data_IF_928995056492
#
_entry.id   IF_928995056492
#
_cell.length_a   1.000
_cell.length_b   1.000
_cell.length_c   1.000
_cell.angle_alpha   90.00
_cell.angle_beta   90.00
_cell.angle_gamma   90.00
#
_symmetry.space_group_name_H-M   'P 1'
#
loop_
_entity.id
_entity.type
_entity.pdbx_description
1 polymer ?
#
# COMPACT_ATOMS: atom_id res chain seq x y z
N UNK A 1 -8.67 -19.65 5.74
CA UNK A 1 -10.01 -18.60 5.60
C UNK A 1 -9.11 -17.50 5.05
N UNK A 2 -9.56 -16.63 3.64
CA UNK A 2 -9.05 -15.84 3.11
C UNK A 2 -9.39 -14.05 3.99
N UNK A 3 -10.44 -13.91 4.78
CA UNK A 3 -10.44 -12.75 5.35
C UNK A 3 -9.42 -12.39 6.42
N UNK A 4 -8.47 -13.84 6.98
CA UNK A 4 -7.86 -13.31 8.11
C UNK A 4 -6.40 -12.54 7.73
N UNK A 5 -6.22 -12.89 5.97
CA UNK A 5 -4.93 -12.56 5.80
C UNK A 5 -5.06 -10.99 4.96
N UNK A 6 -6.28 -10.79 4.77
CA UNK A 6 -6.65 -9.34 3.99
C UNK A 6 -6.10 -8.19 5.35
N UNK A 7 -6.69 -8.87 6.35
CA UNK A 7 -5.99 -7.52 7.47
C UNK A 7 -4.90 -7.11 7.49
N UNK A 8 -4.26 -8.24 7.62
CA UNK A 8 -2.30 -8.30 8.02
C UNK A 8 -1.54 -8.00 6.12
N UNK A 9 -2.53 -7.68 5.20
CA UNK A 9 -1.58 -7.38 3.64
C UNK A 9 -2.40 -6.96 2.69
N UNK A 10 -3.23 -6.00 3.11
CA UNK A 10 -3.98 -4.70 3.03
C UNK A 10 -3.48 -4.02 1.47
N UNK A 11 -2.36 -3.32 1.99
CA UNK A 11 -1.57 -3.00 0.81
C UNK A 11 -1.13 -4.29 -0.66
N UNK A 12 -0.38 -5.37 -0.09
CA UNK A 12 -0.24 -6.39 -1.27
C UNK A 12 -1.59 -6.38 -1.72
N UNK A 13 -2.85 -6.79 -1.33
CA UNK A 13 -4.35 -6.62 -1.68
C UNK A 13 -4.25 -6.16 -2.54
N UNK A 14 -4.31 -4.72 -2.43
CA UNK A 14 -4.68 -3.48 -3.29
C UNK A 14 -3.56 -3.60 -4.62
N UNK A 15 -2.32 -4.10 -3.91
CA UNK A 15 -1.32 -4.37 -5.60
C UNK A 15 -1.88 -5.42 -6.46
N UNK A 16 -2.24 -6.47 -6.02
CA UNK A 16 -2.91 -7.90 -6.80
C UNK A 16 -3.70 -7.58 -7.03
N UNK A 17 -4.39 -6.36 -6.97
CA UNK A 17 -6.48 -6.55 -7.45
C UNK A 17 -5.94 -5.29 -8.70
N UNK A 18 -5.36 -4.09 -8.71
CA UNK A 18 -4.63 -3.57 -9.59
C UNK A 18 -3.70 -3.96 -10.50
N UNK A 19 -2.93 -5.16 -10.38
CA UNK A 19 -2.40 -6.15 -11.70
C UNK A 19 -3.66 -7.40 -11.83
N UNK A 20 -4.59 -7.72 -11.72
CA UNK A 20 -5.39 -8.09 -12.24
C UNK A 20 -4.96 -9.67 -11.58
N UNK A 21 -4.30 -10.22 -10.64
CA UNK A 21 -4.42 -11.14 -9.93
C UNK A 21 -5.68 -11.60 -9.21
N UNK A 22 -6.47 -10.08 -8.69
CA UNK A 22 -7.66 -10.43 -7.92
C UNK A 22 -8.57 -9.41 -8.51
N UNK A 23 -9.92 -9.56 -8.81
CA UNK A 23 -11.19 -8.71 -9.26
C UNK A 23 -11.40 -7.34 -8.52
N UNK A 24 -11.39 -7.63 -7.55
CA UNK A 24 -11.32 -6.78 -6.22
C UNK A 24 -10.73 -7.32 -4.93
N UNK A 25 -10.34 -5.81 -4.36
CA UNK A 25 -10.43 -5.93 -2.91
C UNK A 25 -11.01 -5.11 -1.93
N UNK A 26 -11.84 -5.50 -0.82
CA UNK A 26 -13.04 -5.03 0.09
C UNK A 26 -12.15 -5.25 1.46
N UNK A 27 -12.04 -4.29 1.94
CA UNK A 27 -11.66 -4.39 3.61
C UNK A 27 -11.50 -3.41 4.48
N UNK A 28 -11.39 -3.67 5.83
CA UNK A 28 -11.42 -2.51 6.53
C UNK A 28 -9.80 -2.53 7.04
N UNK A 29 -8.81 -1.02 6.99
CA UNK A 29 -7.60 -1.04 7.81
C UNK A 29 -7.42 0.74 8.16
N UNK A 30 -6.49 0.74 9.15
CA UNK A 30 -5.62 1.98 9.22
C UNK A 30 -5.94 2.41 8.33
N UNK A 31 -6.01 4.39 8.17
CA UNK A 31 -6.29 5.36 7.65
C UNK A 31 -4.40 5.46 6.76
N UNK A 32 -3.13 5.43 7.46
CA UNK A 32 -2.40 5.26 6.61
C UNK A 32 -2.27 4.16 6.08
N UNK A 33 -2.19 2.98 6.44
CA UNK A 33 -2.19 2.17 5.11
C UNK A 33 -3.28 2.46 4.21
N UNK A 34 -4.22 2.79 4.04
CA UNK A 34 -5.30 3.62 3.18
C UNK A 34 -4.65 4.14 2.06
N UNK A 35 -3.63 5.35 2.64
CA UNK A 35 -3.33 6.55 1.79
C UNK A 35 -2.13 5.96 1.03
N UNK A 36 -1.21 4.57 1.32
CA UNK A 36 -0.23 4.06 0.88
C UNK A 36 -0.75 3.36 -0.32
N UNK A 37 -1.80 2.55 0.18
CA UNK A 37 -2.63 1.64 -1.04
C UNK A 37 -2.86 2.09 -1.86
N UNK A 38 -3.78 3.47 -2.18
CA UNK A 38 -3.97 4.44 -2.39
C UNK A 38 -3.06 5.48 -3.78
N UNK A 39 -1.90 5.65 -2.94
CA UNK A 39 -0.70 6.06 -4.23
C UNK A 39 -0.28 5.24 -4.80
N UNK A 40 0.07 3.59 -4.03
CA UNK A 40 0.57 2.75 -4.80
C UNK A 40 -0.60 2.28 -5.98
N UNK A 41 -1.52 2.19 -5.86
CA UNK A 41 -2.72 1.77 -6.89
C UNK A 41 -2.96 3.01 -7.89
N UNK A 42 -2.86 4.54 -7.61
CA UNK A 42 -3.12 5.45 -8.57
C UNK A 42 -1.82 5.35 -9.47
N UNK A 43 -0.51 5.06 -8.31
CA UNK A 43 0.94 4.78 -9.29
C UNK A 43 0.77 3.79 -10.43
N UNK A 44 -0.10 2.81 -10.44
CA UNK A 44 -0.40 1.56 -11.64
C UNK A 44 -1.31 2.09 -12.27
N UNK A 45 -1.83 3.22 -11.95
CA UNK A 45 -3.04 3.49 -12.98
C UNK A 45 -4.81 2.25 -12.64
N UNK A 46 -4.54 2.24 -11.51
CA UNK A 46 -5.72 1.70 -10.95
C UNK A 46 -6.85 2.13 -10.34
N UNK A 47 -7.93 1.87 -9.78
CA UNK A 47 -9.11 2.36 -8.97
C UNK A 47 -8.91 2.35 -7.59
N UNK A 48 -9.17 3.31 -6.68
CA UNK A 48 -9.34 2.99 -5.43
C UNK A 48 -10.75 3.74 -4.68
N UNK A 49 -11.19 3.64 -3.90
CA UNK A 49 -12.21 4.34 -3.16
C UNK A 49 -11.84 3.97 -1.19
N UNK A 50 -11.84 5.05 -0.59
CA UNK A 50 -12.32 4.44 0.71
C UNK A 50 -13.13 5.64 1.83
N UNK A 51 -13.50 5.33 2.89
CA UNK A 51 -13.97 6.18 3.73
C UNK A 51 -13.97 5.67 4.65
N UNK A 52 -13.68 6.66 5.85
CA UNK A 52 -13.79 6.54 7.32
C UNK A 52 -14.39 5.47 7.96
N UNK A 53 -14.77 4.80 8.91
CA UNK A 53 -14.87 3.92 9.77
C UNK A 53 -14.50 4.10 10.94
N UNK A 54 -15.62 4.58 11.87
CA UNK A 54 -15.81 5.12 13.33
C UNK A 54 -15.82 3.73 14.01
N UNK A 55 -14.60 3.09 14.91
CA UNK A 55 -14.69 2.50 15.53
C UNK A 55 -15.25 2.61 17.44
N UNK A 56 -15.09 4.17 17.29
CA UNK A 56 -15.40 4.84 18.49
C UNK A 56 -15.66 6.24 18.50
N UNK A 57 -16.33 6.85 19.59
CA UNK A 57 -16.53 8.25 19.55
C UNK A 57 -15.23 9.01 19.30
N UNK A 58 -14.65 8.97 20.00
CA UNK A 58 -13.00 9.46 20.23
C UNK A 58 -12.32 9.43 19.28
N UNK A 59 -12.38 8.42 18.50
CA UNK A 59 -12.02 8.41 16.99
C UNK A 59 -12.93 9.17 16.47
N UNK A 60 -14.24 9.13 16.47
CA UNK A 60 -15.12 10.07 15.60
C UNK A 60 -14.95 11.39 15.37
N UNK A 61 -15.31 11.87 16.95
CA UNK A 61 -14.01 13.00 17.19
C UNK A 61 -13.08 13.97 16.96
N UNK A 62 -11.83 13.25 17.23
CA UNK A 62 -10.83 13.31 16.29
C UNK A 62 -10.75 14.14 15.03
N UNK A 63 -11.58 12.87 14.13
CA UNK A 63 -11.56 13.23 12.61
C UNK A 63 -12.50 14.19 12.05
N UNK A 64 -13.17 14.73 13.44
CA UNK A 64 -13.98 15.60 12.79
C UNK A 64 -13.44 16.61 13.32
N UNK A 65 -11.94 17.21 13.81
CA UNK A 65 -11.73 18.18 14.28
C UNK A 65 -10.73 18.51 13.44
N UNK A 66 -10.10 17.94 12.76
CA UNK A 66 -9.36 17.49 11.49
C UNK A 66 -10.16 18.00 10.07
N UNK A 67 -11.23 17.48 9.94
CA UNK A 67 -11.89 17.33 8.66
C UNK A 67 -12.93 18.14 8.48
N UNK A 68 -13.60 18.06 9.39
CA UNK A 68 -14.99 18.62 9.88
C UNK A 68 -16.41 17.60 9.10
N UNK A 69 -16.96 18.51 8.32
CA UNK A 69 -18.16 17.61 7.85
C UNK A 69 -17.25 16.24 6.82
N UNK A 70 -16.06 16.63 6.32
CA UNK A 70 -15.94 15.89 5.20
C UNK A 70 -15.58 14.29 5.80
N UNK A 71 -15.64 13.87 7.04
CA UNK A 71 -15.37 12.59 7.52
C UNK A 71 -16.16 12.02 7.08
N UNK A 72 -17.50 12.17 6.44
CA UNK A 72 -18.16 11.12 5.74
C UNK A 72 -18.25 11.24 4.28
N UNK A 73 -17.25 11.76 3.57
CA UNK A 73 -16.84 11.06 2.44
C UNK A 73 -16.33 10.46 2.17
N UNK A 74 -16.75 9.99 0.78
CA UNK A 74 -15.98 8.64 -0.27
C UNK A 74 -14.40 9.49 -0.77
N UNK A 75 -13.26 8.68 -0.22
CA UNK A 75 -12.41 9.54 -1.29
C UNK A 75 -11.63 8.54 -2.07
N UNK A 76 -11.35 9.09 -3.35
CA UNK A 76 -10.40 8.17 -4.60
C UNK A 76 -9.07 8.38 -4.19
N UNK A 77 -8.54 7.38 -4.84
CA UNK A 77 -6.94 7.67 -5.00
C UNK A 77 -6.77 9.05 -5.41
N UNK A 78 -7.11 9.68 -6.18
CA UNK A 78 -6.79 10.99 -6.86
C UNK A 78 -6.44 11.90 -5.58
N UNK A 79 -7.81 11.53 -4.77
CA UNK A 79 -8.03 12.66 -3.36
C UNK A 79 -6.68 12.32 -2.34
N UNK A 80 -6.48 11.44 -2.28
CA UNK A 80 -5.74 10.84 -1.02
C UNK A 80 -4.42 10.94 -1.10
N UNK A 81 -3.79 10.94 -3.14
CA UNK A 81 -2.62 11.24 -3.24
C UNK A 81 -2.90 11.92 -4.75
N UNK A 82 -2.67 13.53 -4.04
CA UNK A 82 -3.03 14.58 -5.39
C UNK A 82 -1.91 15.03 -6.47
N UNK A 83 -0.76 14.51 -5.99
CA UNK A 83 0.97 14.50 -6.78
C UNK A 83 0.40 13.48 -7.53
N UNK A 84 1.04 14.35 -8.91
CA UNK A 84 1.21 13.19 -10.01
C UNK A 84 2.42 12.82 -10.13
N UNK A 85 3.39 13.47 -9.34
CA UNK A 85 4.77 12.89 -9.42
C UNK A 85 5.53 12.31 -8.32
N UNK A 86 4.15 11.35 -7.44
CA UNK A 86 3.94 10.13 -6.87
C UNK A 86 4.75 9.08 -6.94
N UNK A 87 5.72 8.25 -5.89
CA UNK A 87 6.25 7.06 -6.46
C UNK A 87 6.09 6.20 -5.16
N UNK A 88 5.90 4.76 -5.65
CA UNK A 88 5.15 3.97 -4.52
C UNK A 88 6.98 3.06 -4.59
N UNK A 89 7.28 2.59 -3.29
CA UNK A 89 8.36 1.47 -3.19
C UNK A 89 8.13 0.52 -2.08
N UNK A 90 8.26 -0.66 -2.33
CA UNK A 90 8.50 -1.64 -1.36
C UNK A 90 9.94 -2.38 -1.58
N UNK A 91 10.18 -3.03 -0.16
CA UNK A 91 11.13 -4.00 -0.19
C UNK A 91 10.74 -5.33 0.64
N UNK A 92 11.20 -6.24 -0.03
CA UNK A 92 10.69 -7.79 0.94
C UNK A 92 11.25 -7.98 1.70
N UNK A 93 10.26 -8.48 2.37
CA UNK A 93 10.96 -9.10 3.87
C UNK A 93 10.58 -10.25 3.98
N UNK A 94 9.28 -10.95 3.64
CA UNK A 94 8.82 -12.31 3.77
C UNK A 94 8.37 -12.15 2.39
N UNK A 95 8.81 -13.05 1.42
CA UNK A 95 7.69 -13.67 0.15
C UNK A 95 6.50 -13.06 0.25
N UNK A 96 6.17 -12.88 -1.13
CA UNK A 96 4.76 -12.06 -0.61
C UNK A 96 4.38 -11.68 -2.23
N UNK A 97 3.93 -10.13 -2.89
CA UNK A 97 3.66 -9.41 -3.51
C UNK A 97 5.04 -9.39 -4.28
N UNK A 98 6.03 -9.54 -3.66
CA UNK A 98 7.59 -9.29 -3.92
C UNK A 98 8.35 -10.77 -3.26
N UNK A 99 9.43 -10.62 -4.00
CA UNK A 99 10.47 -11.72 -3.20
C UNK A 99 11.14 -10.92 -1.44
N UNK A 100 11.19 -12.57 -0.71
CA UNK A 100 11.59 -11.90 0.73
C UNK A 100 12.99 -11.79 0.42
N UNK A 101 13.49 -11.45 1.92
CA UNK A 101 14.63 -11.32 1.62
C UNK A 101 15.45 -12.93 1.82
N UNK A 102 16.47 -12.82 0.87
CA UNK A 102 17.13 -14.28 0.63
C UNK A 102 18.38 -14.19 1.74
N UNK A 103 19.07 -14.98 2.51
CA UNK A 103 20.25 -14.99 2.87
C UNK A 103 21.15 -16.40 2.19
N UNK A 104 22.49 -16.05 2.07
CA UNK A 104 23.38 -16.77 1.19
C UNK A 104 24.49 -16.15 2.49
N UNK A 105 25.27 -17.54 3.13
CA UNK A 105 26.70 -17.17 3.70
C UNK A 105 26.36 -16.03 4.51
N UNK A 106 27.12 -15.31 4.37
CA UNK A 106 27.63 -13.98 4.83
C UNK A 106 26.67 -12.17 4.05
N UNK A 107 25.63 -13.06 3.47
CA UNK A 107 25.01 -11.53 2.60
C UNK A 107 23.60 -11.95 2.74
N UNK A 108 22.94 -10.85 2.68
CA UNK A 108 21.49 -10.83 2.68
C UNK A 108 21.14 -9.80 1.21
N UNK A 109 20.09 -10.78 0.55
CA UNK A 109 20.28 -10.26 -1.35
C UNK A 109 18.15 -9.75 -0.68
N UNK A 110 18.12 -8.66 -0.48
CA UNK A 110 16.55 -7.67 -1.01
C UNK A 110 16.20 -7.05 -2.34
N UNK A 111 15.24 -7.73 -2.57
CA UNK A 111 14.39 -6.97 -3.48
C UNK A 111 13.40 -5.97 -3.46
N UNK A 112 13.50 -4.87 -4.25
CA UNK A 112 12.63 -4.10 -4.02
C UNK A 112 11.86 -3.43 -5.35
N UNK A 113 10.84 -3.05 -4.91
CA UNK A 113 10.06 -2.89 -6.50
C UNK A 113 9.68 -1.28 -6.34
N UNK A 114 9.48 -0.61 -7.64
CA UNK A 114 9.49 0.91 -7.57
C UNK A 114 8.55 1.23 -8.51
N UNK A 115 7.60 1.88 -8.05
CA UNK A 115 6.37 2.09 -9.27
C UNK A 115 6.48 3.58 -9.45
N UNK A 116 6.79 4.77 -10.62
CA UNK A 116 6.42 6.10 -10.61
C UNK A 116 5.17 6.00 -11.17
N UNK A 117 4.70 7.09 -10.83
CA UNK A 117 3.30 7.75 -10.53
C UNK A 117 3.48 8.66 -12.16
N UNK A 118 4.20 9.12 -12.77
CA UNK A 118 4.20 10.20 -13.56
C UNK A 118 4.65 9.11 -15.07
N UNK A 119 5.06 8.24 -15.50
CA UNK A 119 5.64 7.40 -16.17
C UNK A 119 4.97 6.36 -15.81
N UNK A 120 4.65 5.79 -15.04
CA UNK A 120 4.08 4.56 -15.01
C UNK A 120 4.82 3.06 -15.06
N UNK A 121 6.08 3.56 -15.15
CA UNK A 121 6.82 2.59 -14.90
C UNK A 121 7.12 1.78 -13.50
N UNK A 122 7.99 0.95 -13.66
CA UNK A 122 7.76 0.03 -13.05
C UNK A 122 9.76 -0.40 -12.83
N UNK A 123 10.24 -0.60 -11.96
CA UNK A 123 12.16 -0.98 -11.49
C UNK A 123 11.81 -1.86 -10.38
N UNK A 124 12.51 -2.74 -10.84
CA UNK A 124 12.59 -3.93 -9.88
C UNK A 124 14.47 -4.00 -9.33
N UNK A 125 14.92 -3.68 -8.46
CA UNK A 125 16.12 -3.46 -8.20
C UNK A 125 16.66 -4.37 -6.63
N UNK A 126 17.41 -5.07 -6.72
CA UNK A 126 18.75 -6.49 -6.25
C UNK A 126 19.41 -6.14 -5.52
N UNK A 127 19.68 -6.00 -4.27
CA UNK A 127 21.06 -5.42 -3.73
C UNK A 127 21.73 -6.60 -2.86
N UNK A 128 22.71 -6.49 -2.75
CA UNK A 128 23.31 -7.57 -1.83
C UNK A 128 23.88 -7.32 -0.80
N UNK A 129 24.01 -7.53 0.58
CA UNK A 129 24.21 -6.49 1.64
C UNK A 129 25.16 -7.43 2.47
N UNK A 130 26.19 -6.72 3.14
CA UNK A 130 27.12 -8.26 3.62
C UNK A 130 26.45 -8.07 5.27
N UNK A 131 26.19 -9.62 5.85
CA UNK A 131 25.94 -9.54 6.99
C UNK A 131 27.16 -9.04 7.70
N UNK A 132 27.47 -7.93 8.61
CA UNK A 132 27.93 -8.12 9.53
C UNK A 132 28.40 -9.03 10.59
N UNK A 133 29.81 -9.11 11.18
CA UNK A 133 30.35 -9.29 12.37
C UNK A 133 29.58 -8.64 13.32
#
# INVERSE_FOLDING_TARGET
SAASDVYKRQVSGGLKATEGSVDLLYGIGAAPEGVITATAVKAMGGYFEGKLHFIDQSFKDRATTMLGEKIYNTWSDKELCKSSDSFFVASGVCTGWIPGVEFNDDKAIVTSKIIFGDTKETKIITNEYLLGE
#
